data_IF_646673227392
#
_entry.id   IF_646673227392
#
_cell.length_a   1.000
_cell.length_b   1.000
_cell.length_c   1.000
_cell.angle_alpha   90.00
_cell.angle_beta   90.00
_cell.angle_gamma   90.00
#
_symmetry.space_group_name_H-M   'P 1'
#
loop_
_entity.id
_entity.type
_entity.pdbx_description
1 polymer ?
#
# COMPACT_ATOMS: atom_id res chain seq x y z
N UNK A 1 12.04 11.64 -22.36
CA UNK A 1 12.13 10.97 -21.44
C UNK A 1 13.50 9.79 -20.85
N UNK A 2 13.72 10.71 -19.44
CA UNK A 2 15.21 10.65 -19.18
C UNK A 2 15.16 9.02 -18.79
N UNK A 3 16.42 8.46 -19.28
CA UNK A 3 16.55 7.22 -18.81
C UNK A 3 16.91 7.36 -16.73
N UNK A 4 15.89 6.27 -16.39
CA UNK A 4 16.13 5.72 -15.12
C UNK A 4 17.59 5.10 -14.66
N UNK A 5 17.97 5.93 -13.83
CA UNK A 5 19.76 5.50 -13.66
C UNK A 5 20.15 4.56 -12.40
N UNK A 6 20.96 3.44 -12.42
CA UNK A 6 21.29 2.62 -11.00
C UNK A 6 21.51 4.06 -9.79
N UNK A 7 21.74 4.74 -9.57
CA UNK A 7 22.43 6.03 -8.52
C UNK A 7 20.40 5.95 -8.74
N UNK A 8 19.58 6.66 -9.28
CA UNK A 8 18.42 6.98 -9.25
C UNK A 8 16.95 5.55 -8.57
N UNK A 9 18.14 4.56 -8.52
CA UNK A 9 17.22 3.34 -8.56
C UNK A 9 17.76 3.64 -6.96
N UNK A 10 19.35 3.40 -7.09
CA UNK A 10 19.87 3.08 -5.28
C UNK A 10 19.57 4.48 -4.36
N UNK A 11 19.07 5.68 -4.54
CA UNK A 11 18.77 6.60 -3.87
C UNK A 11 17.02 5.95 -3.85
N UNK A 12 16.07 5.64 -4.60
CA UNK A 12 14.53 5.53 -4.41
C UNK A 12 14.45 4.51 -3.34
N UNK A 13 15.73 3.28 -3.81
CA UNK A 13 15.23 2.09 -2.74
C UNK A 13 15.73 2.53 -1.35
N UNK A 14 16.86 3.35 -1.18
CA UNK A 14 17.16 3.66 0.12
C UNK A 14 16.08 4.21 0.93
N UNK A 15 15.40 5.15 0.09
CA UNK A 15 14.46 6.20 0.91
C UNK A 15 13.01 5.53 1.09
N UNK A 16 12.87 4.61 0.45
CA UNK A 16 11.74 3.53 0.59
C UNK A 16 11.75 2.58 1.52
N UNK A 17 13.10 1.75 1.76
CA UNK A 17 13.19 0.95 3.05
C UNK A 17 13.71 1.53 4.64
N UNK A 18 14.10 3.11 4.56
CA UNK A 18 13.77 3.34 5.00
C UNK A 18 12.52 3.86 5.84
N UNK A 19 11.75 4.63 5.07
CA UNK A 19 10.34 4.97 5.08
C UNK A 19 9.39 3.91 5.62
N UNK A 20 9.46 2.54 5.09
CA UNK A 20 9.32 1.78 5.77
C UNK A 20 9.11 1.31 6.74
N UNK A 21 10.72 0.55 7.27
CA UNK A 21 10.74 0.68 8.39
C UNK A 21 10.33 1.71 9.29
N UNK A 22 10.78 2.95 9.16
CA UNK A 22 10.40 4.15 10.48
C UNK A 22 8.84 3.79 9.84
N UNK A 23 8.27 3.48 9.16
CA UNK A 23 6.73 3.42 9.19
C UNK A 23 6.10 2.07 9.71
N UNK A 24 7.06 1.01 10.40
CA UNK A 24 6.56 -0.30 10.80
C UNK A 24 6.34 -1.18 9.53
N UNK A 25 6.73 -1.04 8.37
CA UNK A 25 6.97 -1.99 7.63
C UNK A 25 8.27 -2.44 6.80
N UNK A 26 8.17 -3.38 5.80
CA UNK A 26 9.16 -3.89 5.51
C UNK A 26 9.00 -4.19 3.93
N UNK A 27 10.37 -4.13 3.35
CA UNK A 27 10.23 -4.50 1.86
C UNK A 27 10.75 -5.78 1.87
N UNK A 28 10.78 -6.12 0.81
CA UNK A 28 11.17 -8.01 0.55
C UNK A 28 12.62 -7.98 0.55
N UNK A 29 13.30 -8.95 0.74
CA UNK A 29 14.41 -9.05 1.08
C UNK A 29 15.35 -9.82 -0.38
N UNK A 30 14.53 -9.79 -0.99
CA UNK A 30 15.23 -10.32 -2.04
C UNK A 30 15.89 -8.64 -3.04
N UNK A 31 17.03 -8.23 -2.88
CA UNK A 31 17.44 -6.87 -3.16
C UNK A 31 17.15 -6.68 -5.02
N UNK A 32 17.24 -7.86 -5.50
CA UNK A 32 18.07 -7.27 -6.86
C UNK A 32 16.17 -7.48 -7.66
N UNK A 33 15.28 -8.42 -7.30
CA UNK A 33 13.89 -7.92 -7.53
C UNK A 33 12.91 -6.81 -7.12
N UNK A 34 13.62 -6.31 -5.62
CA UNK A 34 13.23 -5.10 -5.20
C UNK A 34 13.55 -3.55 -5.98
N UNK A 35 14.64 -4.12 -6.62
CA UNK A 35 15.58 -2.76 -6.86
C UNK A 35 14.34 -2.42 -8.98
N UNK A 36 14.35 -3.55 -9.25
CA UNK A 36 13.60 -3.88 -10.52
C UNK A 36 12.42 -3.12 -10.38
N UNK A 37 11.30 -3.20 -9.37
CA UNK A 37 9.98 -2.70 -9.04
C UNK A 37 10.70 -1.13 -9.00
N UNK A 38 11.36 -1.00 -8.17
CA UNK A 38 12.07 0.40 -7.65
C UNK A 38 11.71 0.80 -9.27
N UNK A 39 12.70 0.38 -9.86
CA UNK A 39 12.70 0.56 -11.65
C UNK A 39 11.67 1.47 -12.16
N UNK A 40 11.10 0.24 -12.00
CA UNK A 40 9.41 0.31 -12.53
C UNK A 40 8.63 1.83 -11.99
N UNK A 41 8.59 2.07 -10.46
CA UNK A 41 7.98 2.86 -10.05
C UNK A 41 8.88 4.44 -10.65
N UNK A 42 10.12 4.72 -10.71
CA UNK A 42 10.60 5.65 -11.58
C UNK A 42 10.34 5.80 -13.22
N UNK A 43 10.09 4.75 -13.43
CA UNK A 43 10.10 4.51 -15.25
C UNK A 43 8.08 5.38 -15.05
N UNK A 44 7.46 4.43 -14.40
CA UNK A 44 6.08 5.35 -14.40
C UNK A 44 6.27 6.65 -13.69
N UNK A 45 7.02 7.18 -12.92
CA UNK A 45 7.06 8.52 -12.53
C UNK A 45 7.34 9.69 -13.80
N UNK A 46 8.39 8.75 -14.58
CA UNK A 46 9.09 9.87 -15.89
C UNK A 46 8.07 9.81 -16.43
N UNK A 47 6.97 8.70 -16.68
CA UNK A 47 6.00 8.62 -17.87
C UNK A 47 4.57 9.28 -17.34
N UNK A 48 4.52 9.59 -15.71
CA UNK A 48 2.58 9.94 -16.09
C UNK A 48 2.85 11.07 -14.53
N UNK A 49 4.27 11.10 -14.13
CA UNK A 49 4.33 12.15 -13.15
C UNK A 49 4.27 11.58 -12.14
N UNK A 50 3.61 10.38 -11.55
CA UNK A 50 3.48 10.06 -10.34
C UNK A 50 3.85 8.42 -10.31
N UNK A 51 4.04 7.92 -9.06
CA UNK A 51 4.64 6.69 -8.87
C UNK A 51 3.68 5.67 -9.24
N UNK A 52 3.23 5.29 -10.03
CA UNK A 52 2.15 4.49 -10.29
C UNK A 52 2.72 3.24 -10.17
N UNK A 53 2.10 1.71 -9.75
CA UNK A 53 1.95 0.27 -9.17
C UNK A 53 2.85 -0.23 -10.48
N UNK A 54 3.74 -0.29 -10.63
CA UNK A 54 5.02 -1.37 -11.52
C UNK A 54 4.56 -2.33 -12.27
N UNK A 55 3.55 -3.10 -11.11
CA UNK A 55 2.84 -4.17 -11.84
C UNK A 55 1.81 -4.37 -12.18
N UNK A 56 0.78 -3.02 -11.97
CA UNK A 56 0.09 -2.74 -12.30
C UNK A 56 -0.21 -1.75 -13.75
N UNK A 57 -1.57 -1.94 -14.51
CA UNK A 57 -1.72 -0.92 -15.49
C UNK A 57 -2.24 0.57 -15.61
N UNK A 58 -1.16 1.57 -15.52
CA UNK A 58 -1.82 2.47 -15.37
C UNK A 58 -2.91 3.02 -16.18
N UNK A 59 -4.07 3.78 -15.65
CA UNK A 59 -4.88 4.68 -16.92
C UNK A 59 -3.99 5.74 -17.57
N UNK A 60 -3.05 6.17 -16.94
CA UNK A 60 -2.16 7.72 -17.29
C UNK A 60 -2.59 9.10 -16.97
N UNK A 61 -3.65 8.69 -16.08
CA UNK A 61 -4.42 9.98 -15.69
C UNK A 61 -4.30 10.19 -13.65
N UNK A 62 -4.07 10.70 -13.09
CA UNK A 62 -3.75 10.69 -11.44
C UNK A 62 -5.03 10.62 -10.90
N UNK A 63 -5.87 10.60 -11.68
CA UNK A 63 -6.92 10.99 -10.64
C UNK A 63 -8.17 9.29 -10.69
N UNK A 64 -7.59 8.68 -11.83
CA UNK A 64 -7.80 7.33 -12.01
C UNK A 64 -7.57 6.51 -11.30
N UNK A 65 -6.23 6.93 -10.98
CA UNK A 65 -5.06 5.77 -10.40
C UNK A 65 -4.32 6.05 -8.82
N UNK A 66 -5.46 7.15 -8.11
CA UNK A 66 -5.01 7.55 -6.57
C UNK A 66 -4.91 5.85 -5.99
N UNK A 67 -5.92 5.51 -6.12
CA UNK A 67 -5.57 3.52 -5.47
C UNK A 67 -4.59 3.06 -5.88
N UNK A 68 -3.75 3.05 -6.80
CA UNK A 68 -2.66 2.23 -7.45
C UNK A 68 -1.34 3.28 -6.97
N UNK A 69 -1.32 4.52 -7.13
CA UNK A 69 -0.05 5.57 -6.52
C UNK A 69 0.80 4.34 -5.22
N UNK A 70 1.82 4.12 -5.45
CA UNK A 70 3.02 3.52 -4.45
C UNK A 70 2.98 4.22 -3.48
N UNK A 71 2.81 3.71 -1.87
CA UNK A 71 2.06 2.47 -1.77
C UNK A 71 0.67 2.77 -2.03
N UNK A 72 -0.44 1.74 -2.57
CA UNK A 72 -1.31 1.46 -3.00
C UNK A 72 -2.41 0.97 -2.02
N UNK A 73 -3.00 1.80 -2.55
CA UNK A 73 -4.74 1.70 -0.86
C UNK A 73 -4.69 -0.27 -0.65
N UNK A 74 -4.58 -1.09 -1.57
CA UNK A 74 -4.81 -2.77 -1.52
C UNK A 74 -3.33 -2.69 -0.23
N UNK A 75 -2.44 -1.96 -0.05
CA UNK A 75 -1.10 -2.40 0.09
C UNK A 75 -1.17 -3.64 1.78
N UNK A 76 -2.03 -2.51 2.64
CA UNK A 76 -2.16 -3.12 4.47
C UNK A 76 -3.32 -4.41 3.90
N UNK A 77 -3.90 -4.74 3.31
CA UNK A 77 -5.05 -5.79 3.34
C UNK A 77 -4.28 -7.03 2.89
N UNK A 78 -3.58 -6.64 1.78
CA UNK A 78 -2.30 -7.83 1.03
C UNK A 78 -1.72 -8.48 2.08
N UNK A 79 -1.13 -7.49 2.94
CA UNK A 79 0.24 -7.73 4.30
C UNK A 79 -0.77 -8.63 5.22
N UNK A 80 -2.06 -8.01 5.24
CA UNK A 80 -2.52 -8.98 5.97
C UNK A 80 -2.95 -10.09 5.87
N UNK A 81 -3.33 -10.68 5.01
CA UNK A 81 -4.08 -11.96 4.69
C UNK A 81 -3.02 -12.59 3.85
N UNK A 82 -2.52 -12.26 2.96
CA UNK A 82 -1.29 -13.04 1.94
C UNK A 82 0.65 -12.95 2.27
N UNK A 83 0.91 -12.36 3.55
CA UNK A 83 2.10 -11.64 3.70
C UNK A 83 2.83 -10.65 3.01
N UNK A 84 1.81 -10.14 1.76
CA UNK A 84 2.69 -9.34 0.98
C UNK A 84 1.91 -8.74 -0.11
N UNK A 85 1.92 -7.31 -0.76
CA UNK A 85 1.47 -6.87 -1.17
C UNK A 85 1.67 -7.30 -2.85
N UNK A 86 0.37 -6.85 -3.86
CA UNK A 86 0.46 -7.64 -5.06
C UNK A 86 1.42 -7.86 -5.49
N UNK A 87 2.64 -6.66 -5.65
CA UNK A 87 3.75 -7.01 -6.88
C UNK A 87 4.83 -7.32 -5.71
N UNK A 88 4.69 -7.67 -4.46
CA UNK A 88 5.72 -8.36 -3.83
C UNK A 88 6.73 -6.96 -3.26
N UNK A 89 6.20 -6.12 -3.22
CA UNK A 89 7.63 -4.79 -2.95
C UNK A 89 7.56 -4.26 -1.60
N UNK A 90 6.26 -4.83 -0.88
CA UNK A 90 6.20 -4.68 1.08
C UNK A 90 6.12 -6.60 1.20
N UNK A 91 6.52 -6.38 2.62
CA UNK A 91 6.02 -8.01 3.24
C UNK A 91 5.61 -8.13 4.45
N UNK A 92 5.15 -8.69 4.77
CA UNK A 92 4.97 -8.95 6.13
C UNK A 92 5.78 -9.41 6.88
N UNK A 93 6.33 -9.13 8.69
CA UNK A 93 7.40 -9.76 9.29
C UNK A 93 7.49 -10.78 9.38
N UNK A 94 6.23 -12.13 9.06
CA UNK A 94 6.26 -13.21 9.03
C UNK A 94 6.99 -13.77 7.94
N UNK A 95 7.12 -13.02 6.70
CA UNK A 95 7.82 -13.39 5.63
C UNK A 95 9.07 -13.12 5.55
N UNK A 96 9.04 -11.78 6.17
CA UNK A 96 10.92 -11.69 6.45
C UNK A 96 11.68 -12.43 7.24
N UNK A 97 11.02 -12.40 8.20
CA UNK A 97 11.62 -14.13 8.92
C UNK A 97 11.62 -15.38 8.53
N UNK A 98 10.88 -15.67 7.00
CA UNK A 98 10.97 -16.68 6.67
C UNK A 98 10.12 -17.82 7.29
N UNK A 99 8.95 -17.60 7.97
CA UNK A 99 8.19 -17.95 8.77
C UNK A 99 6.48 -18.63 7.87
N UNK A 100 6.54 -17.22 6.59
CA UNK A 100 5.54 -17.62 5.80
C UNK A 100 6.02 -17.41 4.24
N UNK A 101 5.67 -18.68 3.54
CA UNK A 101 5.84 -18.42 2.33
C UNK A 101 5.66 -17.30 1.32
N UNK A 102 6.88 -16.56 0.42
CA UNK A 102 5.82 -15.91 -0.68
C UNK A 102 4.77 -16.40 -1.60
N UNK A 103 3.82 -16.31 -2.00
CA UNK A 103 2.95 -16.65 -2.89
C UNK A 103 2.50 -15.85 -4.22
N UNK A 104 1.20 -16.70 -4.85
CA UNK A 104 0.60 -15.54 -5.58
C UNK A 104 -0.57 -14.90 -5.02
N UNK A 105 -0.92 -13.61 -5.12
CA UNK A 105 -2.00 -13.66 -4.22
C UNK A 105 -2.80 -13.03 -5.43
N UNK A 106 -4.65 -12.56 -5.20
CA UNK A 106 -5.29 -12.51 -5.72
C UNK A 106 -5.48 -10.08 -5.96
N UNK A 107 -5.77 -10.07 -7.38
CA UNK A 107 -5.76 -8.27 -7.55
C UNK A 107 -7.38 -8.08 -6.82
N UNK A 108 -6.90 -7.26 -5.79
CA UNK A 108 -8.12 -6.48 -4.83
C UNK A 108 -8.34 -5.02 -6.36
N UNK A 109 -7.73 -4.95 -6.51
CA UNK A 109 -8.08 -4.14 -7.30
C UNK A 109 -9.66 -4.27 -8.41
N UNK A 110 -10.40 -3.66 -8.00
CA UNK A 110 -12.28 -3.51 -8.79
C UNK A 110 -11.84 -3.20 -10.10
N UNK A 111 -12.11 -3.85 -11.12
CA UNK A 111 -12.07 -3.40 -12.43
C UNK A 111 -13.02 -2.42 -13.21
N UNK A 112 -12.66 -1.78 -13.89
CA UNK A 112 -12.95 -0.41 -14.61
C UNK A 112 -14.05 0.44 -13.96
N UNK A 113 -15.52 -0.50 -14.65
CA UNK A 113 -16.95 -0.46 -14.63
C UNK A 113 -16.94 -0.27 -13.09
N UNK A 114 -16.35 -0.99 -12.29
CA UNK A 114 -17.31 -1.40 -10.93
C UNK A 114 -16.25 -0.16 -10.33
N UNK A 115 -14.81 0.56 -10.24
CA UNK A 115 -14.75 1.70 -9.85
C UNK A 115 -15.27 3.03 -9.93
N UNK A 116 -15.89 3.24 -11.63
CA UNK A 116 -16.50 3.94 -12.10
C UNK A 116 -18.32 4.54 -11.29
N UNK A 117 -18.59 2.97 -11.07
CA UNK A 117 -20.10 2.90 -10.22
C UNK A 117 -19.57 3.55 -9.29
N UNK A 118 -18.64 3.09 -8.20
CA UNK A 118 -18.34 3.70 -6.58
C UNK A 118 -17.77 5.30 -6.63
N UNK A 119 -17.19 5.78 -7.89
CA UNK A 119 -17.14 7.25 -7.83
C UNK A 119 -18.05 8.19 -8.25
N UNK A 120 -19.24 7.78 -8.85
CA UNK A 120 -20.29 8.07 -9.44
C UNK A 120 -21.62 8.10 -7.65
N UNK A 121 -21.14 7.75 -6.98
CA UNK A 121 -22.14 7.39 -5.42
C UNK A 121 -21.69 8.47 -4.11
N UNK A 122 -20.62 9.19 -4.14
CA UNK A 122 -19.94 9.92 -3.25
C UNK A 122 -20.42 11.39 -3.58
N UNK A 123 -22.08 11.56 -3.61
CA UNK A 123 -22.64 12.84 -3.70
C UNK A 123 -22.29 13.80 -2.30
N UNK A 124 -22.33 15.07 -1.83
CA UNK A 124 -22.18 16.04 -1.06
C UNK A 124 -22.80 15.68 -0.08
N UNK A 125 -23.51 14.56 0.47
CA UNK A 125 -24.31 13.95 1.67
C UNK A 125 -23.50 13.34 2.42
N UNK A 126 -23.19 14.39 3.58
CA UNK A 126 -21.81 14.29 4.90
C UNK A 126 -22.98 12.52 5.10
N UNK A 127 -21.93 11.18 5.23
CA UNK A 127 -22.69 10.21 5.80
C UNK A 127 -22.75 10.22 7.62
N UNK A 128 -24.07 9.97 7.70
CA UNK A 128 -23.79 9.46 9.45
C UNK A 128 -23.12 8.99 9.79
N UNK A 129 -22.38 9.29 10.89
CA UNK A 129 -20.93 8.25 11.43
C UNK A 129 -21.42 6.71 11.26
N UNK A 130 -22.83 6.55 11.65
CA UNK A 130 -23.78 4.79 11.37
C UNK A 130 -23.59 4.72 10.35
N UNK A 131 -23.06 5.21 9.26
CA UNK A 131 -23.24 4.46 7.84
C UNK A 131 -21.68 4.91 7.40
N UNK A 132 -20.60 4.78 8.23
CA UNK A 132 -19.38 4.17 7.25
C UNK A 132 -19.20 3.02 6.27
N UNK A 133 -18.37 3.19 5.29
CA UNK A 133 -18.47 1.90 4.46
C UNK A 133 -17.11 0.76 5.48
N UNK A 134 -16.55 1.40 6.34
CA UNK A 134 -15.45 0.77 7.30
C UNK A 134 -15.39 0.87 8.28
N UNK A 135 -15.13 0.11 9.12
CA UNK A 135 -14.61 0.09 10.50
C UNK A 135 -13.77 1.17 10.48
N UNK A 136 -13.93 1.87 11.72
CA UNK A 136 -12.41 2.47 12.34
C UNK A 136 -11.58 1.56 13.34
N UNK A 137 -10.67 1.92 13.17
CA UNK A 137 -9.66 1.65 14.30
C UNK A 137 -8.48 2.43 14.89
N UNK A 138 -8.83 2.50 16.05
CA UNK A 138 -8.06 2.82 17.12
C UNK A 138 -6.61 2.49 17.78
N UNK A 139 -5.38 3.06 17.79
CA UNK A 139 -4.34 2.55 18.14
C UNK A 139 -4.94 3.06 19.87
N UNK A 140 -4.95 2.00 21.21
CA UNK A 140 -4.96 1.88 22.46
C UNK A 140 -3.19 3.04 22.94
N UNK A 141 -2.76 2.65 22.10
CA UNK A 141 -1.07 3.53 22.48
C UNK A 141 -1.33 5.44 22.77
N UNK A 142 -1.15 5.75 21.00
CA UNK A 142 -1.31 7.18 20.51
C UNK A 142 -2.67 7.39 19.70
N UNK A 143 -3.26 6.81 20.12
CA UNK A 143 -4.90 7.19 19.12
C UNK A 143 -4.61 7.28 17.83
N UNK A 144 -3.60 6.67 17.06
CA UNK A 144 -3.78 7.11 15.58
C UNK A 144 -5.20 5.97 15.58
N UNK A 145 -5.75 6.60 14.20
CA UNK A 145 -6.99 6.33 13.29
C UNK A 145 -6.51 6.02 12.31
N UNK A 146 -7.90 4.78 11.94
CA UNK A 146 -7.50 4.18 10.44
C UNK A 146 -8.71 3.66 10.02
N UNK A 147 -9.17 3.96 9.11
CA UNK A 147 -10.71 2.99 8.28
C UNK A 147 -10.11 2.00 7.49
N UNK A 148 -10.41 0.57 7.91
CA UNK A 148 -9.86 -0.44 7.00
C UNK A 148 -10.76 -2.13 7.89
N UNK A 149 -10.77 -3.05 6.70
CA UNK A 149 -11.48 -3.87 7.53
C UNK A 149 -10.52 -4.39 8.69
N UNK A 150 -9.47 -4.67 8.81
CA UNK A 150 -8.48 -4.92 9.96
C UNK A 150 -7.77 -3.61 10.26
N UNK A 151 -7.20 -3.43 11.37
CA UNK A 151 -6.43 -2.59 12.00
C UNK A 151 -4.56 -3.31 11.10
N UNK A 152 -3.50 -2.27 11.35
CA UNK A 152 -2.14 -2.53 10.55
C UNK A 152 -1.49 -4.13 11.33
N UNK A 153 -0.71 -4.19 11.30
CA UNK A 153 -0.08 -5.24 11.88
C UNK A 153 0.44 -4.64 12.81
N UNK A 154 1.07 -3.59 12.34
CA UNK A 154 1.96 -2.49 12.99
C UNK A 154 1.41 -0.98 13.27
N UNK A 155 1.15 -0.19 14.17
CA UNK A 155 0.73 1.03 14.59
C UNK A 155 1.71 1.78 13.47
N UNK A 156 1.92 2.51 12.80
CA UNK A 156 2.54 3.14 11.34
C UNK A 156 3.37 4.23 12.67
N UNK A 157 2.80 4.99 13.76
CA UNK A 157 2.63 6.17 14.41
C UNK A 157 3.83 5.25 16.04
N UNK A 158 3.58 4.62 16.50
CA UNK A 158 3.81 4.42 17.80
C UNK A 158 4.34 3.01 17.92
N UNK A 159 4.42 1.99 16.61
CA UNK A 159 5.20 0.52 16.33
C UNK A 159 4.44 -0.44 17.20
N UNK A 160 3.31 -0.22 17.96
CA UNK A 160 2.96 -1.52 18.74
C UNK A 160 2.01 -2.24 17.51
N UNK A 161 1.90 -3.51 18.23
CA UNK A 161 1.09 -4.70 17.23
C UNK A 161 -0.43 -4.05 16.87
N UNK A 162 -0.92 -5.50 16.44
CA UNK A 162 -2.15 -5.13 15.98
C UNK A 162 -2.95 -5.32 17.24
N UNK A 163 -2.81 -6.19 18.19
CA UNK A 163 -3.30 -6.71 19.96
C UNK A 163 -3.60 -5.17 20.30
N UNK A 164 -2.80 -4.24 19.92
CA UNK A 164 -3.06 -2.64 20.75
C UNK A 164 -3.93 -1.69 19.82
N UNK A 165 -5.01 -2.62 19.00
CA UNK A 165 -5.91 -1.59 18.48
C UNK A 165 -7.33 -2.36 19.28
N UNK A 166 -8.12 -1.07 19.07
CA UNK A 166 -9.76 -1.32 18.94
C UNK A 166 -10.68 -1.07 18.50
N UNK A 167 -11.55 -1.11 18.25
CA UNK A 167 -12.83 -0.98 16.94
C UNK A 167 -13.14 0.23 17.69
N UNK A 168 -13.06 1.17 17.06
CA UNK A 168 -13.71 3.32 17.21
C UNK A 168 -15.05 2.96 17.04
N UNK A 169 -15.62 2.78 15.90
CA UNK A 169 -16.69 3.23 15.28
C UNK A 169 -17.11 1.59 14.38
#
# INVERSE_FOLDING_TARGET
MSDVTEADVQALFERLDKEARAAGYNLNTDSAFVRELVRGLLTNQNRFGYQACPCRLAAGTKEDDLDIICPCDYRDPDLEDYGACYCALYVSEKVLKGEQALGSIPERRPGPNQRLARSAGHGADSPAISKLPLPVWRCRVCGYLCAREGPPEVCPICKVKKDRFERFI
#
